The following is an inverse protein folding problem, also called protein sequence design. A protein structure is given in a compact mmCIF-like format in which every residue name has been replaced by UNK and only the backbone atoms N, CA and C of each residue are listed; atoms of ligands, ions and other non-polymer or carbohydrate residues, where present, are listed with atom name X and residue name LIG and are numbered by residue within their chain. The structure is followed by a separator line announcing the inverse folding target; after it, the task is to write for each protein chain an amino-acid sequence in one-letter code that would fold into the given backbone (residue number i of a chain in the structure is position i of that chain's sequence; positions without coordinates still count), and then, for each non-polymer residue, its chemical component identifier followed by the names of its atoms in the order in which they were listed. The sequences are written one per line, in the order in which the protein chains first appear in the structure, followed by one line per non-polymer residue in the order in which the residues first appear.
data_IF_026219114509
#
_entry.id   IF_026219114509
#
_cell.length_a   1.000
_cell.length_b   1.000
_cell.length_c   1.000
_cell.angle_alpha   90.00
_cell.angle_beta   90.00
_cell.angle_gamma   90.00
#
_symmetry.space_group_name_H-M   'P 1'
#
loop_
_entity.id
_entity.type
_entity.pdbx_description
1 polymer ?
#
# COMPACT_ATOMS: atom_id res chain seq x y z
N UNK A 1 -13.26 27.04 22.36
CA UNK A 1 -11.56 27.03 22.65
C UNK A 1 -11.34 25.09 22.21
N UNK A 2 -10.40 25.13 21.90
CA UNK A 2 -9.64 23.53 21.76
C UNK A 2 -9.29 23.27 23.67
N UNK A 3 -9.65 22.56 24.21
CA UNK A 3 -8.96 21.77 25.81
C UNK A 3 -7.61 21.29 25.52
N UNK A 4 -7.26 21.71 26.58
CA UNK A 4 -5.79 21.05 27.05
C UNK A 4 -5.56 19.48 27.01
N UNK A 5 -5.02 18.90 26.44
CA UNK A 5 -4.78 17.70 26.16
C UNK A 5 -3.38 17.29 27.22
N UNK A 6 -2.31 17.94 27.16
CA UNK A 6 -1.27 17.98 27.99
C UNK A 6 -0.97 18.75 29.23
N UNK A 7 -0.12 18.86 29.85
CA UNK A 7 0.05 19.72 31.78
C UNK A 7 0.28 21.23 31.21
N UNK A 8 1.03 21.86 30.52
CA UNK A 8 1.55 22.84 30.20
C UNK A 8 0.27 23.56 29.18
N UNK A 9 -0.27 24.77 29.79
CA UNK A 9 -1.48 25.69 28.97
C UNK A 9 -0.77 26.90 28.38
N UNK A 10 -1.00 27.33 27.19
CA UNK A 10 -0.51 28.30 26.16
C UNK A 10 -1.52 29.34 26.57
N UNK A 11 -1.17 30.81 27.12
CA UNK A 11 -1.95 32.12 27.07
C UNK A 11 -3.17 31.93 25.75
N UNK A 12 -4.11 32.43 26.05
CA UNK A 12 -5.23 32.23 25.10
C UNK A 12 -5.54 32.91 23.98
N UNK A 13 -4.75 34.01 23.81
CA UNK A 13 -4.25 34.76 22.91
C UNK A 13 -3.43 33.83 21.97
N UNK A 14 -2.48 33.77 22.35
CA UNK A 14 -0.96 32.97 21.63
C UNK A 14 -1.97 31.66 21.37
N UNK A 15 -2.81 30.55 21.99
CA UNK A 15 -3.13 29.53 21.82
C UNK A 15 -4.24 29.97 20.43
N UNK A 16 -4.82 30.61 20.66
CA UNK A 16 -5.61 31.49 19.66
C UNK A 16 -4.91 32.08 17.77
N UNK A 17 -3.89 32.74 18.35
CA UNK A 17 -3.32 32.94 16.70
C UNK A 17 -2.32 31.72 15.96
N UNK A 18 -1.85 30.67 17.50
CA UNK A 18 -1.14 29.63 16.60
C UNK A 18 -1.97 28.77 15.87
N UNK A 19 -3.04 28.47 16.66
CA UNK A 19 -4.67 27.63 15.88
C UNK A 19 -4.59 28.37 14.73
N UNK A 20 -4.85 29.51 14.67
CA UNK A 20 -5.21 30.06 13.30
C UNK A 20 -4.32 30.33 12.01
N UNK A 21 -2.91 30.37 12.68
CA UNK A 21 -1.50 29.87 11.84
C UNK A 21 -1.09 28.66 11.04
N UNK A 22 -1.72 27.50 12.12
CA UNK A 22 -1.97 26.06 11.70
C UNK A 22 -1.74 25.51 10.65
N UNK A 23 -1.11 24.92 9.78
CA UNK A 23 -1.69 24.14 9.06
C UNK A 23 -2.51 22.93 9.26
N UNK A 24 -3.51 23.02 8.65
CA UNK A 24 -4.58 21.93 8.34
C UNK A 24 -4.47 20.67 7.46
N UNK A 25 -3.93 19.41 8.07
CA UNK A 25 -3.71 18.75 7.57
C UNK A 25 -5.24 17.49 8.29
N UNK A 26 -6.34 17.69 7.24
CA UNK A 26 -7.73 16.43 7.20
C UNK A 26 -8.28 17.17 8.94
N UNK A 27 -8.84 16.40 9.95
CA UNK A 27 -8.90 16.86 11.09
C UNK A 27 -7.58 17.33 12.32
N UNK A 28 -6.83 17.34 11.73
CA UNK A 28 -5.82 18.31 12.74
C UNK A 28 -5.06 19.20 12.40
N UNK A 29 -4.45 20.00 13.46
CA UNK A 29 -3.74 21.41 12.90
C UNK A 29 -2.33 21.23 13.53
N UNK A 30 -1.17 21.35 12.56
CA UNK A 30 -0.26 21.42 13.38
C UNK A 30 0.62 23.46 13.44
N UNK A 31 0.34 23.17 14.66
CA UNK A 31 0.62 24.77 14.68
C UNK A 31 2.26 24.96 15.11
N UNK A 32 3.12 26.25 15.52
CA UNK A 32 4.38 26.48 15.89
C UNK A 32 4.62 25.78 17.08
N UNK A 33 3.37 25.99 17.89
CA UNK A 33 3.84 25.46 19.50
C UNK A 33 3.23 24.32 19.83
N UNK A 34 2.39 24.23 19.36
CA UNK A 34 1.11 22.75 19.55
C UNK A 34 0.54 22.32 18.44
N UNK A 35 0.58 20.75 18.60
CA UNK A 35 -0.36 20.19 17.90
C UNK A 35 -1.54 19.97 18.24
N UNK A 36 -2.99 19.91 17.07
CA UNK A 36 -4.21 20.06 17.55
C UNK A 36 -4.83 18.79 17.04
N UNK A 37 -5.15 18.32 18.13
CA UNK A 37 -6.19 17.01 17.80
C UNK A 37 -7.22 16.59 17.28
N UNK A 38 -7.77 15.85 16.55
CA UNK A 38 -9.40 15.76 17.13
C UNK A 38 -9.98 15.20 18.06
N UNK A 39 -11.45 15.09 18.15
CA UNK A 39 -11.82 13.94 19.15
C UNK A 39 -13.23 13.48 17.81
N UNK A 40 -13.43 12.13 17.50
CA UNK A 40 -14.02 12.27 17.18
C UNK A 40 -14.71 12.48 15.74
N UNK A 41 -16.29 13.39 15.86
CA UNK A 41 -16.28 14.29 14.87
C UNK A 41 -15.74 15.52 14.81
N UNK A 42 -15.19 16.05 15.96
CA UNK A 42 -14.04 17.19 16.35
C UNK A 42 -13.10 17.78 15.68
N UNK A 43 -12.77 17.99 14.54
CA UNK A 43 -11.47 18.92 14.14
C UNK A 43 -10.82 19.65 15.22
N UNK A 44 -9.61 19.73 15.71
CA UNK A 44 -8.99 20.31 16.44
C UNK A 44 -9.29 20.86 17.99
N UNK A 45 -10.17 19.47 18.37
CA UNK A 45 -10.98 19.97 19.56
C UNK A 45 -10.06 19.91 20.78
N UNK A 46 -8.36 19.31 20.70
CA UNK A 46 -7.77 19.24 21.76
C UNK A 46 -6.52 19.65 20.97
N UNK A 47 -5.23 20.19 22.05
CA UNK A 47 -3.95 20.46 22.06
C UNK A 47 -3.03 20.38 23.23
N UNK A 48 -1.99 20.17 22.57
CA UNK A 48 -0.43 19.74 23.24
C UNK A 48 0.43 20.41 23.29
N UNK A 49 1.00 20.76 23.97
CA UNK A 49 2.83 21.56 23.42
C UNK A 49 3.85 20.43 22.50
N UNK A 50 4.46 20.98 21.71
CA UNK A 50 5.49 20.04 20.99
C UNK A 50 6.60 19.35 21.97
N UNK A 51 7.17 20.13 23.04
CA UNK A 51 7.89 19.77 23.72
C UNK A 51 6.86 18.90 25.07
N UNK A 52 6.09 18.47 24.98
CA UNK A 52 5.55 17.68 25.68
C UNK A 52 5.09 16.26 25.05
N UNK A 53 5.47 16.27 23.59
CA UNK A 53 5.15 15.24 23.19
C UNK A 53 6.04 13.85 23.33
N UNK A 54 6.23 13.07 23.47
CA UNK A 54 7.17 11.76 23.62
C UNK A 54 7.60 11.20 21.90
N UNK A 55 6.37 10.58 21.24
CA UNK A 55 6.04 10.37 20.22
C UNK A 55 5.27 10.39 19.43
N UNK A 56 4.76 10.51 18.56
CA UNK A 56 3.72 10.54 17.41
C UNK A 56 3.65 9.01 16.32
N UNK A 57 2.85 8.24 16.03
CA UNK A 57 3.08 7.36 15.45
C UNK A 57 1.27 6.76 14.55
N UNK A 58 1.57 5.95 13.92
CA UNK A 58 0.71 5.65 13.11
C UNK A 58 -0.04 4.14 13.44
N UNK A 59 -1.43 4.19 14.17
CA UNK A 59 -1.78 2.46 14.18
C UNK A 59 -3.09 2.49 13.18
N UNK A 60 -3.31 1.51 12.58
CA UNK A 60 -4.10 1.07 11.42
C UNK A 60 -4.76 -0.23 12.24
N UNK A 61 -6.36 0.33 12.81
CA UNK A 61 -7.05 -1.45 13.17
C UNK A 61 -7.55 -1.50 12.11
N UNK A 62 -7.87 -2.91 12.13
CA UNK A 62 -8.63 -3.98 11.37
C UNK A 62 -9.54 -4.21 11.87
N UNK A 63 -10.82 -4.18 11.12
CA UNK A 63 -12.01 -5.03 11.91
C UNK A 63 -11.40 -6.47 11.59
N UNK A 64 -12.51 -7.35 12.08
CA UNK A 64 -12.43 -9.10 11.67
C UNK A 64 -12.62 -8.92 10.00
N UNK A 65 -12.71 -8.22 9.04
CA UNK A 65 -12.72 -8.76 7.71
C UNK A 65 -12.02 -8.10 6.81
N UNK A 66 -11.00 -7.22 7.75
CA UNK A 66 -10.31 -6.26 6.80
C UNK A 66 -8.84 -7.00 6.13
N UNK A 67 -8.52 -7.76 6.23
CA UNK A 67 -7.52 -8.82 5.34
C UNK A 67 -8.15 -9.44 4.49
N UNK A 68 -9.51 -9.08 4.43
CA UNK A 68 -10.36 -10.51 3.25
C UNK A 68 -10.93 -9.21 2.22
N UNK A 69 -10.75 -7.96 2.44
CA UNK A 69 -11.75 -6.82 1.63
C UNK A 69 -13.32 -6.95 1.52
N UNK A 70 -13.88 -7.94 2.37
CA UNK A 70 -15.14 -8.70 2.68
C UNK A 70 -15.83 -8.17 3.65
N UNK A 71 -15.86 -7.19 3.90
CA UNK A 71 -16.74 -6.19 5.43
C UNK A 71 -16.94 -4.86 5.10
N UNK A 72 -17.54 -4.28 5.85
CA UNK A 72 -18.22 -3.22 6.13
C UNK A 72 -17.72 -2.08 5.92
N UNK A 73 -16.56 -2.38 7.33
CA UNK A 73 -16.07 -1.51 7.87
C UNK A 73 -14.01 -2.04 7.11
N UNK A 74 -13.82 -1.31 6.62
CA UNK A 74 -11.79 -0.99 6.17
C UNK A 74 -11.33 -1.05 7.39
N UNK A 75 -10.26 -0.88 7.11
CA UNK A 75 -8.90 -0.82 8.18
C UNK A 75 -9.19 0.98 8.70
N UNK A 76 -9.22 1.06 10.13
CA UNK A 76 -9.33 2.23 10.22
C UNK A 76 -8.23 3.26 11.04
N UNK A 77 -7.55 4.31 10.89
CA UNK A 77 -6.10 4.33 10.92
C UNK A 77 -6.85 5.44 12.07
N UNK A 78 -5.94 5.43 12.77
CA UNK A 78 -5.13 6.89 13.79
C UNK A 78 -4.06 6.92 13.66
N UNK A 79 -3.88 8.57 14.51
CA UNK A 79 -2.74 8.99 14.61
C UNK A 79 -2.48 8.82 16.63
N UNK A 80 -1.82 8.36 16.63
CA UNK A 80 -1.63 8.04 17.86
C UNK A 80 -0.44 9.18 18.85
N UNK A 81 -0.85 10.18 19.65
CA UNK A 81 0.40 10.48 20.17
C UNK A 81 0.30 10.38 22.16
N UNK A 82 1.83 9.79 22.09
CA UNK A 82 2.40 9.80 23.54
C UNK A 82 2.78 10.87 23.71
N UNK A 83 2.30 11.16 24.74
CA UNK A 83 3.31 12.09 25.80
C UNK A 83 4.12 11.53 26.59
N UNK A 84 5.35 12.64 27.30
CA UNK A 84 6.12 12.58 28.15
C UNK A 84 5.93 11.82 29.65
N UNK A 85 4.38 12.22 30.07
CA UNK A 85 4.28 11.46 31.42
C UNK A 85 3.54 10.13 31.17
N UNK A 86 3.11 9.58 30.05
CA UNK A 86 2.71 8.43 29.91
C UNK A 86 1.60 8.42 29.10
N UNK A 87 0.54 9.33 29.27
CA UNK A 87 -0.96 9.44 28.58
C UNK A 87 -0.80 9.24 27.10
N UNK A 88 -1.74 8.82 26.61
CA UNK A 88 -1.55 8.71 25.05
C UNK A 88 -3.03 9.26 24.69
N UNK A 89 -3.30 9.61 23.39
CA UNK A 89 -4.54 10.26 22.95
C UNK A 89 -4.86 9.21 21.70
N UNK A 90 -5.50 8.35 20.97
CA UNK A 90 -5.61 7.88 19.47
C UNK A 90 -6.93 8.63 18.69
N UNK A 91 -6.71 8.86 17.79
CA UNK A 91 -6.70 10.35 17.09
C UNK A 91 -7.42 9.43 15.96
N UNK A 92 -9.05 9.55 15.75
CA UNK A 92 -9.36 8.35 14.71
C UNK A 92 -9.10 9.79 13.26
N UNK A 93 -8.63 8.77 12.24
CA UNK A 93 -8.79 9.87 11.07
C UNK A 93 -9.39 8.99 10.09
N UNK A 94 -10.34 9.49 8.88
CA UNK A 94 -11.34 9.06 8.35
C UNK A 94 -10.34 8.32 7.03
N UNK A 95 -8.95 9.35 6.72
CA UNK A 95 -8.53 8.99 5.40
C UNK A 95 -6.97 8.77 6.18
N UNK A 96 -6.55 7.74 5.66
CA UNK A 96 -5.18 7.23 6.05
C UNK A 96 -4.24 8.21 5.34
N UNK A 97 -4.13 8.87 4.42
CA UNK A 97 -3.00 10.23 3.71
C UNK A 97 -2.67 10.97 4.42
N UNK A 98 -4.21 11.58 5.41
CA UNK A 98 -3.66 12.84 6.23
C UNK A 98 -2.89 11.75 7.74
N UNK A 99 -2.79 11.02 7.94
CA UNK A 99 -1.97 10.59 9.13
C UNK A 99 -0.68 10.38 8.59
N UNK A 100 -0.57 9.99 7.18
CA UNK A 100 0.90 10.00 6.50
C UNK A 100 0.99 11.14 6.65
N UNK A 101 0.53 12.29 6.03
CA UNK A 101 0.98 13.68 5.80
C UNK A 101 1.20 14.26 7.02
N UNK A 102 0.67 14.18 8.05
CA UNK A 102 0.83 14.50 9.20
C UNK A 102 2.11 14.09 9.56
N UNK A 103 2.70 12.54 9.71
CA UNK A 103 3.81 11.87 10.04
C UNK A 103 4.64 12.68 9.47
N UNK A 104 4.82 13.01 7.61
CA UNK A 104 5.96 13.64 7.17
C UNK A 104 5.93 14.90 7.38
N UNK A 105 4.92 15.60 7.74
CA UNK A 105 5.00 17.05 8.30
C UNK A 105 5.99 16.95 9.36
N UNK A 106 5.84 16.36 10.82
CA UNK A 106 5.68 15.76 11.44
C UNK A 106 7.59 15.52 11.84
N UNK A 107 7.97 14.44 11.19
CA UNK A 107 9.23 14.45 10.69
C UNK A 107 10.39 15.54 10.03
N UNK A 108 9.60 16.32 9.27
CA UNK A 108 10.63 17.96 8.68
C UNK A 108 10.57 18.63 9.87
N UNK A 109 9.70 19.02 10.66
CA UNK A 109 9.63 20.33 11.48
C UNK A 109 10.06 19.66 12.72
N UNK A 110 9.88 18.21 12.89
CA UNK A 110 10.31 17.90 15.14
C UNK A 110 10.91 16.79 14.46
N UNK A 111 12.53 16.47 14.08
CA UNK A 111 13.04 15.27 13.82
C UNK A 111 13.08 14.84 15.44
N UNK A 112 13.18 15.38 16.56
CA UNK A 112 13.41 14.93 17.60
C UNK A 112 12.23 13.98 18.01
N UNK A 113 11.09 13.78 17.40
CA UNK A 113 10.07 12.83 17.91
C UNK A 113 9.73 11.77 17.07
N UNK A 114 9.59 10.42 17.75
CA UNK A 114 9.56 9.60 17.10
C UNK A 114 8.53 9.25 16.58
N UNK A 115 8.36 8.91 14.75
CA UNK A 115 7.33 8.19 14.32
C UNK A 115 6.73 6.94 14.36
N UNK A 116 7.69 6.32 15.26
CA UNK A 116 6.84 4.55 15.55
C UNK A 116 6.70 4.62 16.90
N UNK A 117 5.94 3.85 16.97
CA UNK A 117 5.69 2.63 18.49
C UNK A 117 7.10 2.35 19.06
N UNK A 118 7.21 2.11 20.26
CA UNK A 118 8.18 1.71 21.26
C UNK A 118 8.47 0.20 20.89
N UNK A 119 7.37 -0.59 20.35
CA UNK A 119 7.76 -1.87 20.00
C UNK A 119 7.43 -2.29 18.55
N UNK A 120 7.34 -0.86 17.93
CA UNK A 120 7.54 -0.98 16.45
C UNK A 120 9.21 -0.61 16.06
N UNK A 121 9.60 0.44 16.56
CA UNK A 121 11.60 0.54 16.92
C UNK A 121 11.88 -0.47 17.51
N UNK A 122 11.54 -1.57 18.65
CA UNK A 122 12.60 -2.45 19.13
C UNK A 122 12.41 -3.50 17.77
N UNK A 123 11.40 -3.99 17.45
CA UNK A 123 11.33 -5.17 16.65
C UNK A 123 12.33 -4.71 15.27
N UNK A 124 12.12 -3.43 14.74
CA UNK A 124 12.85 -2.47 13.39
C UNK A 124 14.59 -3.22 14.05
N UNK A 125 15.09 -2.23 14.75
CA UNK A 125 16.20 -3.03 15.82
C UNK A 125 16.74 -4.55 15.76
N UNK A 126 15.73 -4.92 15.89
CA UNK A 126 16.02 -6.23 16.47
C UNK A 126 15.81 -7.06 14.80
N UNK A 127 15.39 -6.46 13.69
CA UNK A 127 15.19 -6.87 12.30
C UNK A 127 16.63 -6.23 11.48
N UNK A 128 16.70 -5.32 11.64
CA UNK A 128 18.27 -4.58 11.30
C UNK A 128 19.39 -5.36 11.71
N UNK A 129 19.82 -5.47 13.55
CA UNK A 129 20.91 -6.40 13.93
C UNK A 129 21.08 -7.80 13.55
N UNK A 130 19.63 -8.56 13.02
CA UNK A 130 19.61 -9.63 12.78
C UNK A 130 19.96 -9.78 10.96
N UNK A 131 19.61 -9.11 10.40
CA UNK A 131 19.94 -8.15 9.37
C UNK A 131 21.27 -8.67 8.91
N UNK A 132 21.95 -7.36 9.68
CA UNK A 132 23.60 -7.29 9.58
C UNK A 132 24.24 -8.74 10.41
N UNK A 133 23.90 -9.13 10.85
CA UNK A 133 24.10 -10.51 11.80
C UNK A 133 24.33 -11.50 9.99
N UNK A 134 23.44 -11.51 9.45
CA UNK A 134 23.40 -12.44 8.33
C UNK A 134 24.26 -12.17 7.25
N UNK A 135 25.28 -10.90 7.24
CA UNK A 135 25.94 -10.62 6.14
C UNK A 135 27.55 -11.29 6.37
N UNK A 136 27.68 -11.99 5.54
CA UNK A 136 29.07 -12.38 5.25
C UNK A 136 30.16 -11.82 5.03
N UNK A 137 31.04 -11.98 5.88
CA UNK A 137 31.82 -10.47 6.19
C UNK A 137 33.17 -11.01 4.91
N UNK A 138 33.15 -12.44 4.19
CA UNK A 138 34.18 -12.61 3.55
C UNK A 138 33.64 -12.98 1.89
N UNK A 139 33.30 -12.24 0.96
CA UNK A 139 32.58 -12.32 -0.39
C UNK A 139 33.89 -12.84 -0.97
N UNK A 140 33.55 -13.64 -1.89
CA UNK A 140 34.55 -14.27 -3.32
C UNK A 140 34.15 -12.97 -4.03
N UNK A 141 35.05 -12.78 -5.01
CA UNK A 141 35.45 -11.61 -6.10
C UNK A 141 34.60 -11.89 -6.87
N UNK A 142 34.03 -13.18 -7.39
CA UNK A 142 32.92 -12.98 -8.16
C UNK A 142 31.48 -12.84 -7.60
N UNK A 143 31.08 -12.75 -6.23
CA UNK A 143 30.24 -12.56 -5.44
C UNK A 143 29.96 -10.98 -5.63
N UNK A 144 31.08 -10.23 -5.58
CA UNK A 144 31.20 -8.87 -4.74
C UNK A 144 31.44 -8.05 -6.74
N UNK A 145 31.49 -8.43 -7.60
CA UNK A 145 31.23 -8.18 -9.06
C UNK A 145 29.89 -8.24 -9.17
N UNK A 146 29.45 -9.40 -8.98
CA UNK A 146 27.61 -9.86 -9.58
C UNK A 146 26.91 -8.48 -8.44
N UNK A 147 27.00 -8.37 -7.22
CA UNK A 147 26.66 -7.52 -6.39
C UNK A 147 26.82 -6.23 -7.31
N UNK A 148 28.29 -5.83 -7.89
CA UNK A 148 28.00 -3.99 -8.70
C UNK A 148 27.12 -4.42 -9.68
N UNK A 149 26.68 -5.60 -10.37
CA UNK A 149 26.80 -5.77 -11.68
C UNK A 149 24.62 -5.29 -11.69
N UNK A 150 23.95 -5.74 -10.43
CA UNK A 150 23.00 -5.96 -9.97
C UNK A 150 22.58 -4.49 -9.44
N UNK A 151 23.82 -3.86 -9.01
CA UNK A 151 23.72 -2.15 -8.67
C UNK A 151 23.37 -1.86 -9.04
N UNK A 152 24.54 -1.84 -10.55
CA UNK A 152 24.17 -0.84 -11.42
C UNK A 152 23.17 -1.30 -12.84
N UNK A 153 22.43 -2.28 -12.58
CA UNK A 153 21.53 -2.63 -13.63
C UNK A 153 20.08 -1.68 -12.39
N UNK A 154 20.19 -1.92 -11.11
CA UNK A 154 19.27 -1.52 -10.31
C UNK A 154 18.90 0.25 -10.62
N UNK A 155 20.19 1.24 -10.72
CA UNK A 155 20.25 2.42 -10.89
C UNK A 155 19.58 2.78 -12.22
N UNK A 156 20.42 1.76 -13.39
CA UNK A 156 19.60 1.77 -14.63
C UNK A 156 18.37 1.91 -15.25
N UNK A 157 17.41 0.86 -13.98
CA UNK A 157 15.95 0.90 -14.19
C UNK A 157 15.50 2.00 -12.62
N UNK A 158 15.70 2.58 -12.19
CA UNK A 158 15.29 3.38 -11.72
C UNK A 158 15.45 5.09 -12.66
N UNK A 159 16.06 5.03 -13.10
CA UNK A 159 16.10 5.91 -14.07
C UNK A 159 14.57 6.19 -15.06
N UNK A 160 14.07 5.26 -15.19
CA UNK A 160 12.73 4.51 -15.86
C UNK A 160 11.73 4.47 -14.72
N UNK A 161 11.17 5.22 -14.16
CA UNK A 161 10.29 4.27 -13.10
C UNK A 161 8.51 4.32 -13.25
N UNK A 162 8.37 4.48 -14.80
CA UNK A 162 7.21 4.26 -15.20
C UNK A 162 7.13 2.62 -15.68
N UNK A 163 8.23 2.49 -16.37
CA UNK A 163 8.52 0.62 -16.99
C UNK A 163 7.71 0.20 -16.07
N UNK A 164 8.80 0.05 -14.74
CA UNK A 164 8.82 -0.79 -13.24
C UNK A 164 7.48 -0.78 -12.56
N UNK A 165 6.51 0.60 -12.64
CA UNK A 165 5.41 0.72 -11.93
C UNK A 165 4.50 0.12 -12.67
N UNK A 166 4.34 0.51 -14.31
CA UNK A 166 3.03 -0.43 -15.44
C UNK A 166 3.45 -1.80 -15.09
N UNK A 167 4.45 -2.60 -15.25
CA UNK A 167 5.39 -4.30 -14.76
C UNK A 167 4.24 -4.71 -13.96
N UNK A 168 4.37 -4.21 -12.44
CA UNK A 168 4.14 -4.11 -10.85
C UNK A 168 2.64 -4.28 -10.88
N UNK A 169 1.91 -2.68 -11.88
CA UNK A 169 0.97 -2.87 -11.97
C UNK A 169 -0.18 -3.98 -12.59
N UNK A 170 0.20 -4.39 -13.77
CA UNK A 170 -0.01 -5.32 -14.77
C UNK A 170 -0.06 -6.68 -14.25
N UNK A 171 1.02 -6.83 -13.68
CA UNK A 171 0.88 -8.44 -13.04
C UNK A 171 0.16 -8.42 -12.00
N UNK A 172 -0.11 -7.65 -10.87
CA UNK A 172 -1.33 -7.03 -9.96
C UNK A 172 -2.66 -7.58 -10.29
N UNK A 173 -3.22 -6.75 -11.55
CA UNK A 173 -4.36 -7.10 -12.32
C UNK A 173 -4.19 -8.45 -12.58
N UNK A 174 -3.35 -8.58 -13.36
CA UNK A 174 -3.28 -10.39 -13.68
C UNK A 174 -3.67 -11.33 -13.17
N UNK A 175 -2.61 -11.18 -11.87
CA UNK A 175 -2.66 -12.52 -10.87
C UNK A 175 -4.31 -11.80 -9.95
N UNK A 176 -4.60 -10.65 -9.81
CA UNK A 176 -5.69 -10.85 -9.28
C UNK A 176 -6.97 -11.34 -10.29
N UNK A 177 -7.30 -11.46 -11.75
CA UNK A 177 -8.25 -12.21 -12.43
C UNK A 177 -7.78 -13.86 -12.44
N UNK A 178 -6.75 -14.20 -12.41
CA UNK A 178 -6.36 -15.51 -12.09
C UNK A 178 -6.96 -16.18 -10.72
N UNK A 179 -6.89 -15.30 -9.66
CA UNK A 179 -7.55 -15.99 -8.07
C UNK A 179 -9.45 -16.19 -8.26
N UNK A 180 -9.78 -15.37 -8.91
CA UNK A 180 -11.53 -15.19 -9.01
C UNK A 180 -11.57 -16.40 -9.92
N UNK A 181 -12.09 -16.76 -8.58
CA UNK A 181 -12.67 -18.47 -8.92
C UNK A 181 -14.18 -18.06 -9.85
N UNK A 182 -13.93 -19.03 -10.30
CA UNK A 182 -14.92 -19.49 -11.43
C UNK A 182 -16.55 -19.20 -11.30
N UNK A 183 -16.72 -19.76 -10.32
CA UNK A 183 -18.41 -19.38 -9.82
C UNK A 183 -18.42 -18.39 -9.15
N UNK A 184 -17.77 -17.44 -8.77
CA UNK A 184 -18.05 -15.89 -8.21
C UNK A 184 -17.87 -14.98 -9.72
N UNK A 185 -17.37 -15.23 -10.82
CA UNK A 185 -17.00 -14.83 -11.89
C UNK A 185 -18.43 -15.76 -12.49
N UNK A 186 -19.40 -16.10 -12.70
CA UNK A 186 -20.84 -16.70 -12.82
C UNK A 186 -21.26 -16.22 -12.33
N UNK A 187 -21.60 -15.92 -11.30
CA UNK A 187 -22.64 -15.25 -10.09
C UNK A 187 -22.63 -13.90 -10.63
N UNK A 188 -20.79 -13.01 -10.73
CA UNK A 188 -21.07 -11.71 -11.16
C UNK A 188 -21.65 -11.26 -12.44
N UNK A 189 -21.30 -12.56 -13.59
CA UNK A 189 -22.33 -12.20 -14.92
C UNK A 189 -23.29 -12.62 -14.85
N UNK A 190 -23.91 -12.89 -13.74
CA UNK A 190 -25.36 -13.75 -13.56
C UNK A 190 -26.37 -12.48 -13.29
N UNK A 191 -25.82 -11.83 -12.16
CA UNK A 191 -26.31 -10.61 -11.61
C UNK A 191 -26.31 -9.29 -12.80
N UNK A 192 -24.95 -9.28 -13.33
CA UNK A 192 -24.83 -8.02 -14.67
C UNK A 192 -25.92 -8.37 -15.53
N UNK A 193 -26.15 -9.69 -16.29
CA UNK A 193 -27.20 -9.91 -16.79
C UNK A 193 -28.64 -9.92 -16.70
N UNK A 194 -28.72 -10.44 -15.29
CA UNK A 194 -30.05 -10.06 -14.71
C UNK A 194 -30.59 -7.90 -14.37
N UNK A 195 -29.46 -7.72 -14.12
CA UNK A 195 -29.56 -5.70 -14.35
C UNK A 195 -30.34 -5.52 -15.06
N UNK A 196 -29.29 -5.89 -16.45
CA UNK A 196 -29.54 -5.56 -17.84
C UNK A 196 -31.21 -5.66 -18.14
N UNK A 197 -31.16 -7.03 -17.68
CA UNK A 197 -32.70 -7.50 -18.05
C UNK A 197 -33.71 -7.10 -17.09
N UNK A 198 -33.73 -6.21 -15.86
CA UNK A 198 -34.65 -5.68 -15.44
C UNK A 198 -34.67 -3.85 -15.91
N UNK A 199 -33.43 -3.33 -16.22
CA UNK A 199 -33.94 -1.99 -16.67
C UNK A 199 -34.43 -2.75 -18.32
N UNK A 200 -33.95 -3.43 -19.19
CA UNK A 200 -34.98 -3.46 -20.27
C UNK A 200 -36.22 -3.71 -20.30
N UNK A 201 -36.95 -4.41 -19.01
CA UNK A 201 -38.51 -4.73 -18.99
C UNK A 201 -38.52 -3.14 -18.12
N UNK A 202 -38.24 -3.10 -17.46
CA UNK A 202 -38.67 -1.75 -16.52
C UNK A 202 -38.38 -0.65 -16.81
N UNK A 203 -37.88 0.05 -18.16
CA UNK A 203 -37.89 1.26 -18.70
C UNK A 203 -39.53 1.48 -19.38
N UNK A 204 -40.10 0.03 -20.07
CA UNK A 204 -41.41 0.19 -21.00
C UNK A 204 -42.41 0.21 -19.89
N UNK A 205 -42.27 -0.90 -18.98
CA UNK A 205 -43.14 -0.64 -17.44
C UNK A 205 -43.66 0.70 -17.46
N UNK A 206 -42.44 1.20 -16.96
CA UNK A 206 -42.49 2.88 -16.09
C UNK A 206 -43.16 4.13 -17.18
N UNK A 207 -42.64 3.45 -18.49
CA UNK A 207 -43.08 4.64 -19.18
C UNK A 207 -44.55 4.13 -19.98
N UNK A 208 -45.31 3.18 -19.24
CA UNK A 208 -47.35 3.09 -19.31
C UNK A 208 -47.65 3.09 -18.32
N UNK A 209 -46.51 4.24 -16.78
CA UNK A 209 -46.42 4.50 -15.95
C UNK A 209 -47.65 3.25 -14.75
N UNK A 210 -46.93 2.27 -14.91
CA UNK A 210 -47.17 0.93 -14.06
C UNK A 210 -46.22 1.17 -12.88
N UNK A 211 -46.39 0.49 -11.65
CA UNK A 211 -45.54 1.46 -10.25
C UNK A 211 -44.36 -0.02 -10.30
N UNK A 212 -44.77 -1.18 -10.97
CA UNK A 212 -43.55 -2.22 -10.39
C UNK A 212 -42.39 -1.69 -11.45
N UNK A 213 -42.71 -0.68 -12.66
CA UNK A 213 -41.34 -0.10 -13.58
C UNK A 213 -40.60 0.36 -13.14
N UNK A 214 -41.15 1.30 -12.04
CA UNK A 214 -39.78 2.34 -11.20
C UNK A 214 -38.96 1.23 -10.38
N UNK A 215 -39.81 0.31 -9.79
CA UNK A 215 -38.70 -0.18 -8.56
C UNK A 215 -37.74 -1.12 -9.50
N UNK A 216 -38.17 -2.04 -10.79
CA UNK A 216 -37.03 -2.65 -11.71
C UNK A 216 -36.60 -1.93 -12.13
N UNK A 217 -36.29 -0.71 -12.55
CA UNK A 217 -35.38 0.51 -12.93
C UNK A 217 -34.77 0.85 -11.80
N UNK A 218 -34.92 0.64 -10.85
CA UNK A 218 -34.12 1.32 -9.55
C UNK A 218 -32.92 0.05 -9.21
N UNK A 219 -34.12 -0.58 -9.12
CA UNK A 219 -32.98 -2.39 -8.87
C UNK A 219 -32.03 -2.84 -9.65
N UNK A 220 -32.52 -2.75 -11.24
CA UNK A 220 -31.62 -3.37 -12.33
C UNK A 220 -30.00 -1.92 -11.99
N UNK A 221 -30.79 -0.53 -11.77
CA UNK A 221 -29.43 0.39 -12.08
C UNK A 221 -29.05 -0.08 -10.77
N UNK A 222 -29.48 -0.43 -9.24
CA UNK A 222 -28.56 -0.48 -8.26
C UNK A 222 -27.24 -1.75 -8.84
N UNK A 223 -28.04 -2.50 -9.23
CA UNK A 223 -27.01 -3.72 -9.08
C UNK A 223 -26.60 -3.73 -10.45
N UNK A 224 -26.89 -2.90 -11.46
CA UNK A 224 -25.80 -2.43 -12.60
C UNK A 224 -24.61 -1.82 -11.93
N UNK A 225 -24.85 -0.88 -11.35
CA UNK A 225 -23.57 0.04 -10.94
C UNK A 225 -23.31 -0.88 -9.52
N UNK A 226 -23.36 -1.24 -9.00
CA UNK A 226 -22.66 -2.66 -7.81
C UNK A 226 -21.62 -3.21 -8.69
N UNK A 227 -22.54 -4.25 -9.67
CA UNK A 227 -21.71 -5.41 -10.54
C UNK A 227 -20.45 -4.40 -11.43
N UNK A 228 -20.76 -3.41 -12.04
CA UNK A 228 -19.65 -2.50 -12.60
C UNK A 228 -18.77 -2.07 -11.81
N UNK A 229 -18.56 -1.64 -10.49
CA UNK A 229 -17.36 -1.23 -10.13
C UNK A 229 -16.93 -2.49 -9.17
N UNK A 230 -17.12 -3.51 -9.50
CA UNK A 230 -16.63 -5.25 -8.96
C UNK A 230 -15.53 -5.66 -10.28
N UNK A 231 -14.49 -6.06 -9.72
CA UNK A 231 -13.63 -6.66 -11.04
C UNK A 231 -14.38 -7.99 -11.30
N UNK A 232 -15.82 -8.35 -10.70
CA UNK A 232 -16.16 -9.85 -10.83
C UNK A 232 -16.72 -9.61 -12.50
N UNK A 233 -16.97 -8.49 -13.50
CA UNK A 233 -17.77 -8.79 -14.32
C UNK A 233 -16.14 -8.62 -15.45
N UNK A 234 -15.78 -9.73 -16.47
CA UNK A 234 -14.52 -9.32 -17.40
C UNK A 234 -15.50 -8.43 -18.52
N UNK A 235 -15.60 -7.29 -18.38
CA UNK A 235 -16.32 -6.58 -19.52
C UNK A 235 -15.29 -5.09 -19.69
N UNK A 236 -15.25 -4.43 -20.53
CA UNK A 236 -14.23 -2.99 -20.80
C UNK A 236 -12.90 -3.34 -20.49
N UNK A 237 -12.41 -2.51 -19.34
CA UNK A 237 -11.19 -2.64 -18.73
C UNK A 237 -10.71 -3.90 -18.03
N UNK A 238 -11.61 -4.49 -17.49
CA UNK A 238 -11.66 -5.81 -16.74
C UNK A 238 -11.33 -7.25 -17.60
N UNK A 239 -11.87 -7.00 -18.66
CA UNK A 239 -11.58 -7.98 -19.94
C UNK A 239 -10.27 -9.19 -20.11
N UNK A 240 -9.91 -10.39 -19.82
CA UNK A 240 -9.03 -11.22 -19.34
C UNK A 240 -8.07 -10.82 -20.90
N UNK A 241 -8.73 -10.78 -22.03
CA UNK A 241 -7.79 -10.97 -23.17
C UNK A 241 -6.93 -9.46 -22.89
N UNK A 242 -7.79 -8.10 -22.47
CA UNK A 242 -6.42 -6.84 -22.59
C UNK A 242 -5.80 -6.64 -21.50
N UNK A 243 -6.29 -7.45 -20.19
CA UNK A 243 -5.28 -7.44 -19.08
C UNK A 243 -4.39 -8.27 -19.58
N UNK A 244 -4.29 -9.37 -20.36
CA UNK A 244 -2.87 -10.25 -20.52
C UNK A 244 -2.22 -9.54 -21.75
N UNK A 245 -3.02 -8.74 -22.29
CA UNK A 245 -2.13 -7.66 -23.58
C UNK A 245 -1.35 -6.92 -23.00
N UNK A 246 -2.13 -6.16 -22.04
CA UNK A 246 -1.21 -5.05 -21.14
C UNK A 246 -0.31 -5.69 -20.14
N UNK A 247 -0.32 -6.95 -19.83
CA UNK A 247 1.20 -7.44 -19.40
C UNK A 247 2.20 -7.89 -20.38
N UNK A 248 1.30 -8.55 -21.59
CA UNK A 248 2.98 -8.90 -22.44
C UNK A 248 3.19 -7.36 -23.43
N UNK A 249 2.67 -6.27 -23.78
CA UNK A 249 3.14 -5.23 -23.57
C UNK A 249 3.98 -4.76 -22.46
N UNK A 250 3.86 -4.54 -21.45
CA UNK A 250 4.79 -4.17 -19.90
C UNK A 250 5.71 -4.87 -20.17
N UNK A 251 5.66 -6.07 -20.82
CA UNK A 251 6.82 -7.05 -20.71
C UNK A 251 7.65 -6.88 -21.33
N UNK A 252 7.00 -6.50 -22.83
CA UNK A 252 7.86 -6.34 -23.98
C UNK A 252 8.52 -4.62 -23.88
N UNK A 253 8.20 -3.57 -23.11
CA UNK A 253 8.44 -2.45 -23.26
C UNK A 253 9.80 -2.49 -22.23
N UNK A 254 9.59 -3.69 -21.21
CA UNK A 254 10.83 -3.55 -20.04
C UNK A 254 11.66 -4.36 -21.06
N UNK A 255 11.86 -5.11 -21.67
CA UNK A 255 12.40 -6.13 -22.42
C UNK A 255 13.53 -5.17 -23.67
N UNK A 256 12.62 -4.25 -24.41
CA UNK A 256 12.84 -3.66 -25.22
C UNK A 256 14.24 -2.08 -24.51
N UNK A 257 13.57 -1.80 -22.94
CA UNK A 257 14.52 -0.50 -22.12
C UNK A 257 15.71 -1.99 -22.02
N UNK A 258 15.65 -2.85 -21.18
CA UNK A 258 16.86 -3.56 -20.79
C UNK A 258 17.58 -4.18 -21.59
N UNK A 259 17.34 -4.27 -23.03
CA UNK A 259 17.90 -4.90 -24.66
C UNK A 259 19.27 -3.56 -24.82
N UNK A 260 18.98 -2.35 -24.53
CA UNK A 260 19.62 -1.04 -24.79
C UNK A 260 20.75 -1.24 -24.12
N UNK A 261 21.36 -2.21 -22.66
CA UNK A 261 22.26 -2.49 -22.30
C UNK A 261 22.65 -3.76 -22.33
N UNK A 262 24.28 -4.08 -23.01
CA UNK A 262 24.82 -5.19 -22.56
C UNK A 262 24.58 -5.71 -21.45
N UNK A 263 23.92 -7.51 -21.82
CA UNK A 263 24.23 -8.30 -20.51
C UNK A 263 23.32 -7.76 -19.34
N UNK A 264 21.86 -7.31 -19.62
CA UNK A 264 21.02 -7.23 -18.20
C UNK A 264 21.08 -8.69 -17.49
N UNK A 265 21.05 -8.47 -15.98
CA UNK A 265 20.96 -9.92 -15.03
C UNK A 265 19.80 -10.18 -15.00
N UNK A 266 18.79 -9.71 -15.19
CA UNK A 266 17.40 -10.11 -15.29
C UNK A 266 16.64 -10.50 -16.78
N UNK A 267 15.26 -11.23 -16.89
CA UNK A 267 14.65 -11.17 -17.94
C UNK A 267 13.88 -9.86 -17.54
N UNK A 268 12.90 -9.45 -18.85
CA UNK A 268 12.03 -8.07 -18.76
C UNK A 268 10.89 -7.91 -18.10
N UNK A 269 10.08 -9.78 -17.75
CA UNK A 269 9.10 -9.98 -16.74
C UNK A 269 9.76 -9.90 -15.43
N UNK A 270 10.68 -9.41 -15.10
CA UNK A 270 11.26 -9.37 -13.59
C UNK A 270 12.65 -8.24 -13.50
N UNK A 271 12.21 -7.33 -14.31
CA UNK A 271 12.76 -6.20 -14.67
C UNK A 271 12.22 -4.77 -13.31
N UNK A 272 12.56 -5.24 -11.83
CA UNK A 272 12.12 -4.21 -11.09
C UNK A 272 13.52 -4.05 -10.01
N UNK A 273 13.66 -2.90 -9.55
CA UNK A 273 14.26 -2.35 -8.73
C UNK A 273 14.87 -3.22 -7.53
N UNK A 274 13.12 -3.77 -6.69
CA UNK A 274 13.38 -4.20 -5.59
C UNK A 274 14.05 -5.92 -6.17
N UNK A 275 13.85 -6.36 -6.92
CA UNK A 275 13.83 -7.88 -7.66
C UNK A 275 15.61 -7.92 -7.35
N UNK A 276 16.28 -6.87 -7.75
CA UNK A 276 17.68 -6.38 -7.93
C UNK A 276 18.12 -6.56 -6.99
N UNK A 277 17.67 -5.36 -5.83
CA UNK A 277 17.96 -5.22 -4.52
C UNK A 277 17.79 -6.54 -3.47
N UNK A 278 17.28 -7.22 -3.80
CA UNK A 278 17.19 -8.62 -3.48
C UNK A 278 17.67 -9.49 -3.66
N UNK A 279 17.63 -10.03 -4.94
CA UNK A 279 19.18 -10.75 -5.56
C UNK A 279 20.40 -9.99 -4.95
N UNK A 280 21.05 -9.05 -4.67
CA UNK A 280 21.90 -8.40 -4.43
C UNK A 280 22.17 -8.74 -2.45
N UNK A 281 21.53 -8.72 -2.14
CA UNK A 281 20.99 -9.04 -0.46
C UNK A 281 21.44 -10.66 -0.68
N UNK A 282 21.00 -11.32 -1.26
CA UNK A 282 20.90 -13.05 -0.87
C UNK A 282 22.50 -13.30 -1.47
N UNK A 283 22.91 -12.70 -2.44
CA UNK A 283 24.34 -13.03 -2.33
C UNK A 283 25.37 -11.85 -1.27
N UNK A 284 25.01 -10.94 -0.85
CA UNK A 284 25.49 -10.60 0.55
C UNK A 284 25.50 -11.45 1.46
N UNK A 285 24.40 -12.30 1.88
CA UNK A 285 24.01 -12.88 2.79
C UNK A 285 25.33 -14.41 2.44
N UNK A 286 25.74 -14.51 1.24
CA UNK A 286 26.49 -15.65 0.90
C UNK A 286 25.42 -16.88 0.79
N UNK A 287 24.15 -16.81 0.72
CA UNK A 287 22.90 -17.65 0.26
C UNK A 287 23.21 -18.21 -1.60
N UNK A 288 23.42 -17.39 -1.97
CA UNK A 288 24.36 -17.48 -3.50
C UNK A 288 25.43 -16.56 -4.07
N UNK A 289 26.19 -17.50 -5.01
CA UNK A 289 27.62 -16.78 -5.42
C UNK A 289 26.97 -15.98 -6.98
N UNK A 290 26.34 -16.52 -7.84
CA UNK A 290 25.57 -16.23 -9.18
C UNK A 290 24.24 -15.88 -9.20
N UNK A 291 23.83 -14.66 -10.52
CA UNK A 291 22.91 -14.07 -10.21
C UNK A 291 21.94 -14.88 -10.69
N UNK A 292 22.00 -15.99 -10.99
CA UNK A 292 20.93 -17.21 -11.27
C UNK A 292 20.26 -17.56 -10.40
N UNK A 293 21.00 -18.28 -9.74
CA UNK A 293 21.14 -19.00 -8.61
C UNK A 293 20.69 -18.04 -7.24
N UNK A 294 20.75 -16.71 -7.64
CA UNK A 294 20.46 -15.44 -6.38
C UNK A 294 18.96 -15.05 -6.91
N UNK A 295 18.04 -15.25 -8.33
CA UNK A 295 17.17 -15.32 -8.41
C UNK A 295 16.05 -16.28 -7.90
N UNK A 296 16.77 -17.80 -8.06
CA UNK A 296 15.90 -18.48 -8.07
C UNK A 296 15.95 -18.53 -6.06
N UNK A 297 16.67 -18.49 -5.80
CA UNK A 297 16.58 -18.13 -3.84
C UNK A 297 15.60 -17.19 -3.95
N UNK A 298 15.66 -15.74 -4.52
CA UNK A 298 14.14 -15.13 -4.00
C UNK A 298 13.26 -15.35 -4.27
N UNK A 299 13.08 -16.63 -5.53
CA UNK A 299 11.60 -16.65 -6.22
C UNK A 299 11.09 -17.24 -4.73
N UNK A 300 12.25 -17.97 -4.06
CA UNK A 300 12.08 -19.37 -3.21
C UNK A 300 11.75 -18.59 -1.87
N UNK A 301 12.31 -17.45 -1.57
CA UNK A 301 12.08 -16.83 0.01
C UNK A 301 10.44 -15.84 -0.53
N UNK A 302 10.21 -15.65 -1.91
CA UNK A 302 8.81 -15.10 -1.71
C UNK A 302 7.62 -15.73 -1.99
N UNK A 303 7.79 -17.01 -2.24
CA UNK A 303 7.01 -18.16 -1.98
C UNK A 303 6.73 -18.49 -0.75
N UNK A 304 8.16 -18.69 -0.10
CA UNK A 304 7.65 -19.42 1.49
C UNK A 304 6.88 -17.88 2.31
N UNK A 305 6.79 -16.62 1.82
CA UNK A 305 6.13 -15.75 2.86
C UNK A 305 4.76 -16.05 1.91
N UNK A 306 3.96 -16.18 3.30
CA UNK A 306 2.53 -16.07 3.15
C UNK A 306 1.74 -15.34 4.28
N UNK A 307 0.72 -15.88 4.68
CA UNK A 307 -0.36 -15.06 5.68
C UNK A 307 0.17 -15.47 7.09
N UNK A 308 0.89 -16.39 7.41
CA UNK A 308 1.47 -16.54 8.73
C UNK A 308 2.90 -16.28 8.78
N UNK A 309 3.53 -15.59 8.24
CA UNK A 309 4.31 -15.28 8.67
C UNK A 309 4.50 -13.27 8.45
N UNK A 310 5.11 -12.67 9.82
CA UNK A 310 5.22 -11.48 10.56
C UNK A 310 6.41 -10.72 9.74
N UNK A 311 6.31 -9.52 8.85
CA UNK A 311 7.66 -8.99 8.29
C UNK A 311 7.24 -7.31 8.49
N UNK A 312 8.31 -6.80 8.93
CA UNK A 312 8.36 -5.18 8.47
C UNK A 312 7.75 -4.56 7.58
N UNK A 313 7.16 -3.26 7.84
CA UNK A 313 6.69 -2.52 6.77
C UNK A 313 7.34 -2.77 5.14
N UNK A 314 8.54 -2.03 5.32
CA UNK A 314 9.04 -2.11 4.67
C UNK A 314 9.45 -3.50 4.02
N UNK A 315 9.62 -4.38 4.41
CA UNK A 315 9.83 -5.98 3.78
C UNK A 315 8.50 -6.02 3.07
N UNK A 316 6.77 -6.03 3.56
CA UNK A 316 5.69 -6.23 3.48
C UNK A 316 5.37 -5.12 1.97
N UNK A 317 5.71 -3.80 1.75
CA UNK A 317 5.71 -3.34 0.57
C UNK A 317 6.47 -3.25 -0.57
N UNK A 318 8.48 -3.90 -0.13
CA UNK A 318 8.78 -4.58 -1.24
C UNK A 318 7.81 -5.92 -1.65
N UNK A 319 7.32 -6.98 -0.52
CA UNK A 319 6.72 -8.27 -1.78
C UNK A 319 5.39 -7.86 -2.43
N UNK A 320 4.60 -6.77 -1.42
CA UNK A 320 3.40 -6.33 -2.59
C UNK A 320 4.10 -5.81 -3.61
N UNK A 321 4.63 -4.90 -3.77
CA UNK A 321 5.25 -4.75 -4.97
C UNK A 321 5.93 -5.75 -6.13
N UNK A 322 6.30 -6.45 -5.78
CA UNK A 322 6.95 -7.73 -6.78
C UNK A 322 6.60 -9.51 -7.01
N UNK A 323 5.95 -9.82 -6.03
CA UNK A 323 4.97 -10.66 -5.56
C UNK A 323 4.05 -10.85 -6.42
N UNK A 324 3.65 -10.02 -7.21
CA UNK A 324 2.31 -10.48 -8.31
C UNK A 324 3.29 -11.30 -9.51
N UNK A 325 4.38 -10.52 -9.99
CA UNK A 325 4.98 -10.87 -11.09
C UNK A 325 5.71 -12.44 -11.10
N UNK A 326 6.11 -12.53 -9.82
CA UNK A 326 6.73 -14.06 -9.65
C UNK A 326 5.30 -15.00 -9.76
N UNK A 327 4.02 -14.58 -8.76
CA UNK A 327 2.79 -15.64 -8.80
C UNK A 327 2.61 -15.66 -10.63
N UNK A 328 2.31 -15.23 -11.39
CA UNK A 328 2.25 -14.36 -12.76
C UNK A 328 2.96 -15.58 -13.74
N UNK A 329 4.64 -15.67 -13.25
CA UNK A 329 5.10 -16.25 -14.34
C UNK A 329 5.53 -17.46 -13.79
N UNK A 330 6.19 -17.67 -12.25
CA UNK A 330 6.27 -19.47 -11.58
C UNK A 330 5.46 -19.91 -11.41
N UNK A 331 4.51 -19.07 -10.45
CA UNK A 331 3.54 -20.33 -9.21
C UNK A 331 2.36 -20.35 -9.90
N UNK A 332 2.13 -20.93 -11.42
CA UNK A 332 0.96 -21.06 -12.09
C UNK A 332 0.34 -22.15 -11.81
#
# INVERSE_FOLDING_TARGET
MPALFGNQALPQDTLKADRKSSLRIGPLGMGKRALYLNSFFFSRRYYVLWSEVKRVYKLVAMSKGGFTGIGAFGAMSYLVVELRDGRSKRCQIKYEMYVDEALDWIAKNHPEIPNRSETAQKKLDEAEAQAHARLKKDLSGTAIENIRILEEAEQYLEKEPLLYRVLQNTAGKKRVQQTISPGRRALGITIFAGSILALAAGIPLMMQRHPAGIYMVMLGAAFFLFSSVGNLVPVGRNSPKRIRKEWESAVSDCEAYIGKRDSFPVPGRYAHPVVLRRMARVIREGRAEEIPQALEVVKADLKALNKSVTVSQQEYDEVVAVKAMFLVSDYQ
#
